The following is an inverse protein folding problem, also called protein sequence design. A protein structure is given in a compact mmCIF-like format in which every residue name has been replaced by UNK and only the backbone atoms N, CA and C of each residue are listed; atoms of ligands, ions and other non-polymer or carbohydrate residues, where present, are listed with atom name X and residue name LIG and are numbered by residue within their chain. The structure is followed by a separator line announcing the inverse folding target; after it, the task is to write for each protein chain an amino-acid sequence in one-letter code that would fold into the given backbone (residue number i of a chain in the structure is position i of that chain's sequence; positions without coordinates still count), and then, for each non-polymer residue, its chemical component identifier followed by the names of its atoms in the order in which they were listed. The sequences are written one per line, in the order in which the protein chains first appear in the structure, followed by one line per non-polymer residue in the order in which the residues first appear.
data_IF_911594899823
#
_entry.id   IF_911594899823
#
_cell.length_a   1.000
_cell.length_b   1.000
_cell.length_c   1.000
_cell.angle_alpha   90.00
_cell.angle_beta   90.00
_cell.angle_gamma   90.00
#
_symmetry.space_group_name_H-M   'P 1'
#
loop_
_entity.id
_entity.type
_entity.pdbx_description
1 polymer ?
#
# COMPACT_ATOMS: atom_id res chain seq x y z
N UNK A 1 9.43 2.29 9.10
CA UNK A 1 9.16 0.87 9.02
C UNK A 1 8.52 0.30 7.43
N UNK A 2 7.33 1.33 7.17
CA UNK A 2 7.47 0.93 5.84
C UNK A 2 8.68 0.79 4.46
N UNK A 3 9.05 2.30 4.44
CA UNK A 3 10.48 2.42 3.62
C UNK A 3 11.50 1.35 3.99
N UNK A 4 11.52 0.85 5.04
CA UNK A 4 12.47 -0.35 5.34
C UNK A 4 12.25 -1.53 4.51
N UNK A 5 10.71 -1.93 5.09
CA UNK A 5 10.57 -2.91 4.30
C UNK A 5 10.65 -2.92 2.33
N UNK A 6 10.15 -2.03 1.91
CA UNK A 6 10.80 -1.93 0.35
C UNK A 6 12.13 -1.84 0.50
N UNK A 7 12.92 -1.54 0.95
CA UNK A 7 14.31 -1.38 0.78
C UNK A 7 14.77 -3.17 1.04
N UNK A 8 14.46 -3.31 1.76
CA UNK A 8 14.83 -5.05 1.90
C UNK A 8 14.24 -5.61 0.64
N UNK A 9 13.36 -5.45 0.21
CA UNK A 9 12.46 -6.03 -0.43
C UNK A 9 13.55 -6.05 -2.11
N UNK A 10 13.70 -4.94 -2.36
CA UNK A 10 14.49 -4.86 -3.47
C UNK A 10 16.06 -5.19 -3.58
N UNK A 11 16.81 -4.73 -2.53
CA UNK A 11 18.01 -4.71 -2.11
C UNK A 11 18.54 -6.40 -1.76
N UNK A 12 17.51 -6.92 -0.90
CA UNK A 12 18.30 -8.15 -0.58
C UNK A 12 16.86 -9.84 -1.12
N UNK A 13 15.88 -8.91 -1.43
CA UNK A 13 14.88 -9.78 -1.96
C UNK A 13 14.88 -10.32 -3.49
N UNK A 14 15.62 -9.27 -4.57
CA UNK A 14 15.48 -9.11 -6.08
C UNK A 14 14.51 -8.43 -6.17
N UNK A 15 13.34 -7.95 -5.52
CA UNK A 15 12.35 -7.21 -6.53
C UNK A 15 12.15 -5.87 -6.44
N UNK A 16 12.91 -5.58 -7.28
CA UNK A 16 13.84 -4.38 -8.08
C UNK A 16 12.21 -3.04 -8.06
N UNK A 17 10.66 -3.65 -8.03
CA UNK A 17 9.61 -2.63 -7.77
C UNK A 17 9.05 -2.31 -6.24
N UNK A 18 9.75 -3.39 -5.75
CA UNK A 18 9.41 -3.44 -4.13
C UNK A 18 7.86 -3.73 -3.53
N UNK A 19 7.24 -2.72 -2.84
CA UNK A 19 6.18 -3.01 -2.73
C UNK A 19 5.46 -2.71 -3.76
N UNK A 20 5.80 -1.96 -4.98
CA UNK A 20 5.48 -1.42 -5.73
C UNK A 20 4.90 -3.03 -6.83
N UNK A 21 5.27 -3.84 -6.87
CA UNK A 21 5.35 -5.16 -7.12
C UNK A 21 4.33 -5.71 -7.56
N UNK A 22 3.79 -6.37 -8.02
CA UNK A 22 2.51 -6.80 -8.50
C UNK A 22 2.30 -8.35 -6.97
N UNK A 23 3.81 -9.06 -7.58
CA UNK A 23 3.91 -10.30 -6.57
C UNK A 23 3.79 -10.41 -5.78
N UNK A 24 3.78 -8.51 -4.65
CA UNK A 24 4.44 -8.39 -3.39
C UNK A 24 3.18 -8.00 -2.55
N UNK A 25 2.58 -9.12 -1.81
CA UNK A 25 1.28 -9.02 -1.26
C UNK A 25 1.53 -8.42 0.51
N UNK A 26 0.50 -7.40 0.69
CA UNK A 26 0.85 -7.10 1.98
C UNK A 26 -0.58 -7.13 3.15
N UNK A 27 -0.25 -7.70 4.49
CA UNK A 27 -1.54 -7.80 5.35
C UNK A 27 -0.62 -7.70 6.25
N UNK A 28 -1.45 -6.27 7.32
CA UNK A 28 -1.88 -5.91 8.65
C UNK A 28 -3.05 -6.58 9.42
N UNK A 29 -2.35 -7.59 10.16
CA UNK A 29 -3.75 -7.97 10.89
C UNK A 29 -4.10 -7.53 12.13
N UNK A 30 -3.31 -5.92 12.34
CA UNK A 30 -4.36 -5.18 13.41
C UNK A 30 -3.94 -3.74 13.39
N UNK A 31 -5.02 -3.72 11.98
CA UNK A 31 -4.80 -2.10 11.18
C UNK A 31 -5.10 -0.79 11.82
N UNK A 32 -5.74 -1.02 13.06
CA UNK A 32 -6.43 0.03 13.82
C UNK A 32 -6.71 1.57 12.76
N UNK A 33 -6.52 2.72 13.04
CA UNK A 33 -7.12 3.42 11.94
C UNK A 33 -6.13 3.28 10.73
N UNK A 34 -5.36 2.51 10.44
CA UNK A 34 -4.70 2.54 9.01
C UNK A 34 -3.37 3.40 8.59
N UNK A 35 -2.77 3.22 9.37
CA UNK A 35 -1.27 4.31 9.67
C UNK A 35 -0.37 3.45 8.49
N UNK A 36 -0.34 1.89 8.62
CA UNK A 36 0.87 1.13 7.98
C UNK A 36 0.37 1.38 6.53
N UNK A 37 -1.18 0.85 6.67
CA UNK A 37 -1.88 0.28 4.75
C UNK A 37 -1.59 1.83 4.10
N UNK A 38 -1.72 3.23 4.74
CA UNK A 38 -2.11 4.38 4.44
C UNK A 38 -0.56 4.74 3.71
N UNK A 39 0.33 4.36 5.03
CA UNK A 39 2.14 4.57 4.13
C UNK A 39 2.24 3.63 3.37
N UNK A 40 1.76 2.24 2.84
CA UNK A 40 2.41 1.50 2.40
C UNK A 40 1.77 2.12 0.57
N UNK A 41 0.49 2.31 0.54
CA UNK A 41 -0.40 2.97 -0.39
C UNK A 41 0.54 4.23 -1.32
N UNK A 42 0.89 4.80 -0.55
CA UNK A 42 1.40 6.17 -0.24
C UNK A 42 2.82 6.42 -1.19
N UNK A 43 3.71 4.71 -0.64
CA UNK A 43 5.23 4.39 -1.12
C UNK A 43 5.04 3.83 -2.51
N UNK A 44 3.78 3.25 -2.72
CA UNK A 44 3.48 2.52 -3.55
C UNK A 44 3.39 3.34 -4.88
N UNK A 45 2.43 4.18 -4.83
CA UNK A 45 2.50 5.40 -5.51
C UNK A 45 3.52 6.39 -5.67
N UNK A 46 4.54 6.55 -4.87
CA UNK A 46 5.74 7.16 -5.56
C UNK A 46 6.84 6.18 -6.14
N UNK A 47 6.50 4.85 -5.93
CA UNK A 47 7.26 4.09 -7.09
C UNK A 47 7.03 3.87 -8.48
N UNK A 48 5.72 3.69 -8.36
CA UNK A 48 4.67 4.06 -9.96
C UNK A 48 4.79 6.01 -10.47
N UNK A 49 5.23 6.35 -9.40
CA UNK A 49 5.54 7.61 -10.40
C UNK A 49 6.81 7.58 -10.69
N UNK A 50 7.85 7.36 -9.93
CA UNK A 50 9.14 6.73 -10.61
C UNK A 50 9.53 6.20 -11.61
N UNK A 51 8.70 5.07 -12.17
CA UNK A 51 8.49 4.93 -13.30
C UNK A 51 7.84 5.35 -14.50
N UNK A 52 7.17 6.79 -14.21
CA UNK A 52 6.69 7.31 -15.34
C UNK A 52 5.92 6.83 -16.33
N UNK A 53 4.54 6.19 -15.23
CA UNK A 53 3.39 5.44 -15.64
C UNK A 53 2.00 6.78 -15.88
N UNK A 54 2.39 7.83 -15.50
CA UNK A 54 1.33 9.03 -15.46
C UNK A 54 0.48 8.76 -15.02
N UNK A 55 -0.80 8.95 -15.95
CA UNK A 55 -2.38 8.53 -15.46
C UNK A 55 -2.57 7.13 -15.29
N UNK A 56 -1.89 6.40 -15.85
CA UNK A 56 -1.93 4.90 -15.55
C UNK A 56 -1.34 4.78 -13.67
N UNK A 57 -0.40 5.70 -12.90
CA UNK A 57 0.01 5.05 -11.73
C UNK A 57 -1.58 5.25 -10.93
N UNK A 58 -2.18 5.87 -11.00
CA UNK A 58 -3.36 5.86 -10.10
C UNK A 58 -4.48 4.54 -10.34
N UNK A 59 -4.60 4.34 -11.20
CA UNK A 59 -5.34 3.12 -11.62
C UNK A 59 -4.66 1.65 -10.76
N UNK A 60 -2.91 1.63 -11.00
CA UNK A 60 -2.43 0.88 -10.67
C UNK A 60 -2.60 0.40 -8.82
N UNK A 61 -2.67 1.79 -8.77
CA UNK A 61 -2.36 1.88 -7.34
C UNK A 61 -4.01 1.64 -7.11
N UNK A 62 -5.20 1.81 -7.23
CA UNK A 62 -6.53 1.58 -7.19
C UNK A 62 -6.58 0.16 -7.03
N UNK A 63 -5.83 -0.75 -8.24
CA UNK A 63 -5.62 -2.54 -8.30
C UNK A 63 -5.16 -2.73 -7.42
N UNK A 64 -3.76 -2.16 -7.28
CA UNK A 64 -3.06 -2.91 -6.07
C UNK A 64 -3.85 -2.83 -4.26
N UNK A 65 -4.24 -1.74 -4.28
CA UNK A 65 -5.36 -1.64 -2.64
C UNK A 65 -6.38 -2.10 -2.85
N UNK A 66 -6.98 -2.91 -3.71
CA UNK A 66 -8.21 -3.89 -3.95
C UNK A 66 -7.83 -5.51 -4.03
N UNK A 67 -6.64 -5.41 -5.01
CA UNK A 67 -5.96 -6.99 -4.46
C UNK A 67 -5.22 -7.19 -4.55
N UNK A 68 -3.88 -6.78 -3.03
CA UNK A 68 -2.97 -7.28 -2.47
C UNK A 68 -2.72 -6.28 -1.71
N UNK A 69 -3.56 -5.48 -0.69
CA UNK A 69 -3.53 -4.94 0.40
C UNK A 69 -4.77 -4.87 1.46
N UNK A 70 -4.02 -5.90 2.63
CA UNK A 70 -4.90 -6.61 3.10
C UNK A 70 -5.20 -5.94 4.81
N UNK A 71 -5.58 -5.43 5.33
CA UNK A 71 -5.98 -5.03 6.52
C UNK A 71 -7.22 -6.02 7.68
N UNK A 72 -6.52 -6.38 8.65
CA UNK A 72 -7.91 -6.52 9.64
C UNK A 72 -7.99 -5.72 10.72
N UNK A 73 -9.34 -5.44 11.47
CA UNK A 73 -9.22 -4.37 12.70
C UNK A 73 -10.72 -5.16 13.60
N UNK A 74 -10.46 -5.58 14.59
CA UNK A 74 -11.60 -5.73 15.51
C UNK A 74 -12.91 -4.96 15.80
N UNK A 75 -12.53 -3.77 16.21
CA UNK A 75 -12.91 -2.74 16.65
C UNK A 75 -13.98 -2.21 15.68
N UNK A 76 -15.32 -1.77 15.45
CA UNK A 76 -16.01 -1.24 14.68
C UNK A 76 -15.47 0.48 13.95
N UNK A 77 -14.93 1.02 15.05
CA UNK A 77 -14.76 2.48 15.32
C UNK A 77 -13.47 2.48 14.13
N UNK A 78 -12.32 2.13 14.84
CA UNK A 78 -11.17 2.19 13.98
C UNK A 78 -11.43 1.16 12.35
N UNK A 79 -12.04 0.31 12.68
CA UNK A 79 -12.59 -0.30 11.01
C UNK A 79 -12.81 0.74 9.88
N UNK A 80 -14.00 1.55 10.44
CA UNK A 80 -15.06 2.57 9.66
C UNK A 80 -13.79 4.08 9.46
N UNK A 81 -13.21 4.04 10.45
CA UNK A 81 -11.69 5.42 10.22
C UNK A 81 -10.89 4.61 9.16
N UNK A 82 -10.34 3.54 9.04
CA UNK A 82 -9.33 3.34 7.64
C UNK A 82 -10.21 3.30 7.12
N UNK A 83 -11.46 2.74 6.23
CA UNK A 83 -11.62 2.66 5.18
C UNK A 83 -11.73 4.13 4.77
N UNK A 84 -12.27 5.17 5.44
CA UNK A 84 -12.25 6.77 5.33
C UNK A 84 -11.17 6.79 4.82
N UNK A 85 -10.42 6.99 5.50
CA UNK A 85 -8.46 7.53 5.31
C UNK A 85 -8.39 7.06 3.83
N UNK A 86 -8.29 5.35 3.82
CA UNK A 86 -8.34 4.71 2.09
C UNK A 86 -8.65 5.19 1.18
N UNK A 87 -10.30 5.75 1.31
CA UNK A 87 -11.23 6.14 0.58
C UNK A 87 -10.28 7.39 -0.09
N UNK A 88 -10.34 8.09 0.99
CA UNK A 88 -9.76 9.67 0.88
C UNK A 88 -8.54 9.52 -0.13
N UNK A 89 -7.33 8.43 0.38
CA UNK A 89 -5.82 8.72 -0.63
C UNK A 89 -5.75 8.52 -2.16
N UNK A 90 -7.39 6.94 -2.56
CA UNK A 90 -7.56 6.61 -3.45
C UNK A 90 -8.54 7.42 -4.48
N UNK A 91 -8.99 8.70 -4.18
CA UNK A 91 -9.72 9.57 -4.96
C UNK A 91 -8.71 10.30 -5.91
#
# INVERSE_FOLDING_TARGET
MVARVDAVLREELGIAEGLADPAVFILDPCCGTGAYLTEVLRLIKTRLDEQGLGSLAGAKLKQAALERVFGFELLPAPYVVVHLQLGLLLQ
#
